data_IF_980882129189
#
_entry.id   IF_980882129189
#
_cell.length_a   1.000
_cell.length_b   1.000
_cell.length_c   1.000
_cell.angle_alpha   90.00
_cell.angle_beta   90.00
_cell.angle_gamma   90.00
#
_symmetry.space_group_name_H-M   'P 1'
#
loop_
_entity.id
_entity.type
_entity.pdbx_description
1 polymer ?
#
# COMPACT_ATOMS: atom_id res chain seq x y z
N UNK A 1 11.48 2.72 -41.70
CA UNK A 1 10.78 3.07 -40.24
C UNK A 1 9.74 1.86 -40.06
N UNK A 2 9.62 1.32 -39.00
CA UNK A 2 8.76 0.20 -38.59
C UNK A 2 7.86 1.00 -37.77
N UNK A 3 6.50 1.46 -38.11
CA UNK A 3 5.20 1.77 -37.09
C UNK A 3 5.49 0.62 -36.26
N UNK A 4 5.85 0.46 -35.22
CA UNK A 4 5.06 -0.75 -34.09
C UNK A 4 4.16 -0.11 -33.70
N UNK A 5 2.29 -0.85 -33.87
CA UNK A 5 1.55 -0.83 -33.17
C UNK A 5 1.27 -0.59 -31.90
N UNK A 6 1.53 -0.09 -31.15
CA UNK A 6 1.26 -0.54 -29.39
C UNK A 6 0.31 -1.51 -29.11
N UNK A 7 -0.90 -1.34 -29.85
CA UNK A 7 -1.69 -2.27 -29.42
C UNK A 7 -1.75 -3.73 -30.08
N UNK A 8 -1.21 -3.90 -30.51
CA UNK A 8 -0.90 -5.15 -31.24
C UNK A 8 0.00 -5.96 -30.71
N UNK A 9 1.31 -5.05 -30.19
CA UNK A 9 1.75 -5.71 -29.17
C UNK A 9 1.76 -6.13 -27.65
N UNK A 10 0.47 -5.14 -27.40
CA UNK A 10 -0.16 -5.79 -26.44
C UNK A 10 -0.76 -6.86 -26.36
N UNK A 11 -2.04 -7.07 -27.30
CA UNK A 11 -2.39 -8.26 -28.15
C UNK A 11 -2.15 -9.45 -28.00
N UNK A 12 -0.58 -9.53 -28.13
CA UNK A 12 0.69 -10.79 -28.52
C UNK A 12 1.32 -10.85 -26.77
N UNK A 13 1.07 -9.82 -26.18
CA UNK A 13 1.58 -10.33 -25.12
C UNK A 13 0.66 -10.97 -23.95
N UNK A 14 -0.54 -10.16 -23.99
CA UNK A 14 -2.05 -10.53 -22.75
C UNK A 14 -2.55 -11.72 -23.95
N UNK A 15 -2.00 -12.54 -24.92
CA UNK A 15 -3.03 -13.91 -24.97
C UNK A 15 -2.43 -14.98 -24.18
N UNK A 16 -1.02 -14.97 -24.14
CA UNK A 16 -0.83 -16.20 -22.83
C UNK A 16 -1.62 -16.05 -21.54
N UNK A 17 -1.69 -14.55 -21.17
CA UNK A 17 -2.43 -14.82 -19.52
C UNK A 17 -3.71 -14.88 -20.03
N UNK A 18 -4.30 -14.47 -21.18
CA UNK A 18 -5.68 -14.56 -21.40
C UNK A 18 -6.19 -16.21 -21.91
N UNK A 19 -4.80 -16.79 -22.23
CA UNK A 19 -5.36 -18.10 -22.49
C UNK A 19 -5.21 -19.09 -21.23
N UNK A 20 -4.71 -18.98 -19.79
CA UNK A 20 -4.40 -19.32 -18.81
C UNK A 20 -5.64 -19.19 -17.38
N UNK A 21 -6.33 -18.24 -17.57
CA UNK A 21 -7.27 -17.06 -17.42
C UNK A 21 -8.92 -17.42 -17.38
N UNK A 22 -9.25 -17.99 -18.49
CA UNK A 22 -10.48 -18.44 -19.43
C UNK A 22 -11.58 -17.77 -18.63
N UNK A 23 -11.41 -16.28 -18.45
CA UNK A 23 -12.66 -15.57 -17.70
C UNK A 23 -14.06 -15.78 -18.97
N UNK A 24 -14.18 -16.05 -20.35
CA UNK A 24 -15.36 -16.25 -21.08
C UNK A 24 -14.62 -17.11 -22.10
N UNK A 25 -16.05 -17.64 -22.92
CA UNK A 25 -16.06 -18.90 -23.96
C UNK A 25 -14.71 -17.98 -25.08
N UNK A 26 -14.47 -17.32 -25.27
CA UNK A 26 -13.86 -16.36 -26.70
C UNK A 26 -12.90 -15.70 -26.37
N UNK A 27 -11.45 -16.92 -26.16
CA UNK A 27 -10.14 -15.98 -26.18
C UNK A 27 -10.04 -14.38 -27.19
N UNK A 28 -10.15 -14.63 -27.84
CA UNK A 28 -10.21 -13.44 -28.69
C UNK A 28 -10.91 -12.52 -28.17
N UNK A 29 -11.92 -12.93 -27.99
CA UNK A 29 -12.93 -11.46 -27.04
C UNK A 29 -12.34 -11.08 -25.73
N UNK A 30 -11.68 -12.08 -25.05
CA UNK A 30 -11.19 -11.54 -23.38
C UNK A 30 -9.99 -10.84 -23.96
N UNK A 31 -8.86 -11.45 -25.15
CA UNK A 31 -7.75 -10.55 -25.07
C UNK A 31 -8.03 -9.01 -25.49
N UNK A 32 -9.02 -8.22 -26.53
CA UNK A 32 -9.24 -7.70 -26.63
C UNK A 32 -9.47 -6.62 -25.83
N UNK A 33 -10.77 -7.21 -25.24
CA UNK A 33 -10.90 -6.48 -24.11
C UNK A 33 -10.09 -6.16 -23.17
N UNK A 34 -9.30 -6.71 -22.44
CA UNK A 34 -8.16 -6.99 -21.53
C UNK A 34 -6.91 -5.91 -21.98
N UNK A 35 -7.00 -5.75 -23.27
CA UNK A 35 -5.86 -5.00 -23.82
C UNK A 35 -6.67 -3.50 -24.00
N UNK A 36 -8.11 -3.41 -24.08
CA UNK A 36 -8.60 -1.99 -24.01
C UNK A 36 -8.85 -1.37 -22.86
N UNK A 37 -9.10 -2.18 -22.03
CA UNK A 37 -9.26 -1.81 -20.57
C UNK A 37 -7.92 -1.44 -19.99
N UNK A 38 -6.90 -2.01 -20.55
CA UNK A 38 -5.27 -1.45 -19.93
C UNK A 38 -5.02 0.05 -20.85
N UNK A 39 -5.74 0.22 -21.59
CA UNK A 39 -4.90 1.72 -22.26
C UNK A 39 -6.46 2.46 -21.83
N UNK A 40 -7.41 2.32 -21.43
CA UNK A 40 -8.51 2.78 -20.49
C UNK A 40 -8.21 3.74 -19.63
N UNK A 41 -7.59 2.05 -18.72
CA UNK A 41 -7.40 2.83 -17.28
C UNK A 41 -6.18 3.58 -16.73
N UNK A 42 -4.85 3.19 -17.89
CA UNK A 42 -3.91 3.66 -17.70
C UNK A 42 -3.47 4.71 -17.52
N UNK A 43 -4.47 6.12 -17.63
CA UNK A 43 -4.35 7.54 -17.95
C UNK A 43 -5.78 7.72 -17.78
N UNK A 44 -7.11 7.14 -17.08
CA UNK A 44 -8.19 7.68 -17.31
C UNK A 44 -8.49 8.92 -16.59
N UNK A 45 -9.23 9.75 -16.94
CA UNK A 45 -9.43 11.10 -16.20
C UNK A 45 -11.39 11.23 -16.46
N UNK A 46 -11.58 12.26 -15.42
CA UNK A 46 -12.91 12.93 -15.94
C UNK A 46 -12.95 14.22 -15.40
N UNK A 47 -12.99 15.48 -16.48
CA UNK A 47 -13.30 16.54 -15.87
C UNK A 47 -11.91 16.98 -15.97
N UNK A 48 -11.05 16.50 -15.83
CA UNK A 48 -9.49 16.74 -15.75
C UNK A 48 -8.87 16.10 -14.11
N UNK A 49 -9.43 15.69 -13.64
CA UNK A 49 -9.32 14.71 -12.32
C UNK A 49 -8.60 13.63 -12.72
N UNK A 50 -7.79 12.66 -12.67
CA UNK A 50 -7.04 11.83 -12.61
C UNK A 50 -7.56 10.32 -11.58
N UNK A 51 -8.38 9.40 -12.46
CA UNK A 51 -9.28 8.16 -11.27
C UNK A 51 -8.18 7.18 -11.47
N UNK A 52 -8.27 6.68 -10.61
CA UNK A 52 -7.29 4.91 -10.54
C UNK A 52 -8.60 4.30 -9.99
N UNK A 53 -9.59 3.76 -10.83
CA UNK A 53 -10.50 2.53 -10.69
C UNK A 53 -9.86 1.16 -10.77
N UNK A 54 -10.18 0.27 -9.70
CA UNK A 54 -9.69 -0.83 -9.81
C UNK A 54 -11.23 -2.08 -10.53
N UNK A 55 -10.64 -2.76 -11.61
CA UNK A 55 -12.03 -3.23 -12.12
C UNK A 55 -11.51 -4.87 -12.37
N UNK A 56 -12.52 -5.78 -11.66
CA UNK A 56 -12.82 -6.73 -11.51
C UNK A 56 -13.19 -6.71 -13.11
N UNK A 57 -12.71 -8.41 -13.93
CA UNK A 57 -14.01 -8.95 -14.62
C UNK A 57 -13.57 -10.56 -13.61
N UNK A 58 -15.18 -10.81 -13.89
CA UNK A 58 -15.33 -11.83 -12.89
C UNK A 58 -16.23 -12.98 -14.16
N UNK A 59 -15.95 -14.49 -13.85
CA UNK A 59 -17.33 -14.82 -14.42
C UNK A 59 -18.39 -15.32 -13.72
N UNK A 60 -18.50 -14.90 -12.34
CA UNK A 60 -19.87 -14.59 -11.23
C UNK A 60 -19.92 -13.66 -10.10
N UNK A 61 -20.70 -12.83 -10.54
CA UNK A 61 -20.49 -11.51 -9.10
C UNK A 61 -21.23 -12.19 -8.10
N UNK A 62 -22.33 -12.89 -8.09
CA UNK A 62 -23.03 -13.39 -7.26
C UNK A 62 -22.64 -14.46 -6.30
N UNK A 63 -21.43 -15.11 -6.83
CA UNK A 63 -20.29 -16.18 -6.11
C UNK A 63 -19.48 -15.00 -5.73
N UNK A 64 -18.73 -14.26 -5.79
CA UNK A 64 -17.91 -13.46 -5.23
C UNK A 64 -18.39 -12.68 -4.12
N UNK A 65 -20.09 -12.00 -4.07
CA UNK A 65 -20.32 -11.45 -3.30
C UNK A 65 -20.96 -12.01 -1.74
N UNK A 66 -21.37 -13.36 -2.15
CA UNK A 66 -21.83 -14.52 -1.17
C UNK A 66 -20.46 -14.98 -0.24
N UNK A 67 -19.03 -14.88 -0.41
CA UNK A 67 -17.66 -14.76 -0.01
C UNK A 67 -17.01 -13.27 0.67
N UNK A 68 -18.14 -11.94 -0.21
CA UNK A 68 -17.71 -10.96 0.92
C UNK A 68 -18.76 -10.79 1.84
N UNK A 69 -17.80 -10.57 3.33
CA UNK A 69 -18.93 -10.16 4.23
C UNK A 69 -19.23 -8.63 4.17
N UNK A 70 -20.53 -8.17 4.10
CA UNK A 70 -20.83 -6.97 4.38
C UNK A 70 -20.93 -6.72 2.94
N UNK A 71 -20.85 -7.10 1.79
CA UNK A 71 -20.60 -6.42 0.31
C UNK A 71 -21.89 -6.19 -0.07
N UNK A 72 -22.00 -5.53 -0.88
CA UNK A 72 -22.95 -4.78 -1.55
C UNK A 72 -22.85 -4.47 -3.52
N UNK A 73 -23.80 -4.58 -3.93
CA UNK A 73 -23.06 -3.81 -5.35
C UNK A 73 -24.59 -3.31 -5.99
N UNK A 74 -24.67 -2.70 -7.28
CA UNK A 74 -25.28 -1.99 -7.87
C UNK A 74 -25.24 -2.35 -9.36
N UNK A 75 -25.83 -2.61 -9.68
CA UNK A 75 -26.06 -3.34 -11.40
C UNK A 75 -25.97 -2.03 -12.28
N UNK A 76 -25.59 -1.39 -12.86
CA UNK A 76 -25.85 -0.29 -13.64
C UNK A 76 -25.88 -0.58 -15.31
N UNK A 77 -25.40 -1.48 -15.83
CA UNK A 77 -26.01 -1.98 -17.03
C UNK A 77 -25.72 -3.54 -17.69
N UNK A 78 -25.54 -3.55 -18.78
CA UNK A 78 -25.40 -4.87 -20.18
C UNK A 78 -25.43 -4.42 -21.12
N UNK A 79 -24.23 -5.41 -22.02
CA UNK A 79 -24.22 -5.29 -23.44
C UNK A 79 -23.90 -7.06 -23.89
N UNK A 80 -24.33 -7.06 -25.06
CA UNK A 80 -24.09 -8.91 -25.66
C UNK A 80 -22.73 -9.00 -25.78
N UNK A 81 -21.63 -8.04 -25.97
CA UNK A 81 -20.35 -7.59 -26.24
C UNK A 81 -19.73 -7.86 -25.02
N UNK A 82 -18.70 -8.40 -24.74
CA UNK A 82 -17.63 -8.76 -23.61
C UNK A 82 -16.97 -7.21 -23.77
N UNK A 83 -16.36 -7.09 -24.71
CA UNK A 83 -15.69 -5.70 -25.36
C UNK A 83 -15.96 -4.49 -25.13
N UNK A 84 -17.56 -4.39 -25.34
CA UNK A 84 -18.24 -2.81 -25.61
C UNK A 84 -18.72 -2.83 -23.84
N UNK A 85 -19.37 -3.78 -22.98
CA UNK A 85 -19.66 -3.97 -21.90
C UNK A 85 -18.61 -3.53 -21.06
N UNK A 86 -17.13 -3.78 -21.01
CA UNK A 86 -15.68 -3.73 -20.55
C UNK A 86 -15.60 -1.80 -20.82
N UNK A 87 -15.47 -1.20 -22.31
CA UNK A 87 -15.86 0.08 -22.46
C UNK A 87 -17.35 0.81 -21.62
N UNK A 88 -17.94 0.21 -21.71
CA UNK A 88 -19.54 1.05 -20.95
C UNK A 88 -19.40 1.22 -19.51
N UNK A 89 -18.36 -0.26 -18.92
CA UNK A 89 -18.21 -0.17 -17.49
C UNK A 89 -17.01 0.93 -16.95
N UNK A 90 -16.01 1.09 -17.81
CA UNK A 90 -15.00 1.74 -17.29
C UNK A 90 -15.51 3.66 -17.46
N UNK A 91 -16.31 4.00 -18.61
CA UNK A 91 -16.81 5.27 -18.91
C UNK A 91 -17.99 5.40 -18.04
N UNK A 92 -18.88 4.32 -17.63
CA UNK A 92 -20.06 4.87 -16.36
C UNK A 92 -20.04 4.63 -15.21
N UNK A 93 -19.40 3.87 -14.83
CA UNK A 93 -18.30 3.31 -13.52
C UNK A 93 -17.79 4.27 -12.87
N UNK A 94 -16.21 4.33 -13.49
CA UNK A 94 -15.08 4.99 -12.81
C UNK A 94 -15.64 6.13 -11.94
N UNK A 95 -16.58 7.33 -12.03
CA UNK A 95 -16.43 8.49 -11.11
C UNK A 95 -17.53 7.71 -10.10
N UNK A 96 -18.12 6.46 -9.99
CA UNK A 96 -18.45 5.55 -9.15
C UNK A 96 -17.60 4.87 -8.27
N UNK A 97 -16.43 4.42 -9.11
CA UNK A 97 -15.74 3.20 -7.84
C UNK A 97 -14.53 4.32 -7.25
N UNK A 98 -15.18 5.00 -6.45
CA UNK A 98 -14.47 5.93 -5.47
C UNK A 98 -14.89 5.34 -4.14
N UNK A 99 -13.80 5.70 -2.71
CA UNK A 99 -14.58 5.11 -1.23
C UNK A 99 -15.16 3.76 -1.07
N UNK A 100 -13.94 3.10 -1.58
CA UNK A 100 -14.00 1.21 -1.37
C UNK A 100 -15.05 0.66 -2.65
N UNK A 101 -15.92 1.53 -3.54
CA UNK A 101 -16.65 0.89 -4.63
C UNK A 101 -15.46 0.74 -5.50
N UNK A 102 -15.57 -0.44 -6.33
CA UNK A 102 -14.70 -0.95 -7.53
C UNK A 102 -15.70 -1.47 -8.52
N UNK A 103 -15.29 -1.00 -10.04
CA UNK A 103 -16.10 -1.45 -11.30
C UNK A 103 -15.83 -3.23 -11.15
N UNK A 104 -17.50 -4.00 -11.74
CA UNK A 104 -17.31 -4.99 -11.91
C UNK A 104 -17.64 -5.12 -13.35
N UNK A 105 -17.08 -6.29 -13.96
CA UNK A 105 -17.72 -6.73 -15.38
C UNK A 105 -17.88 -8.19 -15.38
N UNK A 106 -19.11 -8.98 -15.51
CA UNK A 106 -19.24 -10.04 -15.60
C UNK A 106 -18.82 -10.63 -17.51
N UNK A 107 -17.80 -11.31 -17.20
CA UNK A 107 -17.68 -12.17 -18.55
C UNK A 107 -18.95 -13.40 -18.57
N UNK A 108 -19.33 -12.96 -19.69
CA UNK A 108 -20.58 -14.18 -19.85
C UNK A 108 -20.48 -14.43 -21.63
N UNK A 109 -20.79 -15.94 -21.93
CA UNK A 109 -21.14 -15.76 -23.40
C UNK A 109 -22.61 -15.04 -24.34
N UNK A 110 -23.56 -14.73 -23.69
CA UNK A 110 -24.47 -13.76 -23.91
C UNK A 110 -24.86 -12.90 -23.94
N UNK A 111 -24.81 -12.22 -22.79
CA UNK A 111 -24.90 -10.76 -22.23
C UNK A 111 -24.09 -10.65 -20.92
N UNK A 112 -23.00 -9.74 -21.26
CA UNK A 112 -21.67 -9.49 -20.50
C UNK A 112 -22.57 -7.95 -19.62
N UNK A 113 -22.90 -8.12 -17.99
CA UNK A 113 -23.63 -7.42 -16.90
C UNK A 113 -21.79 -6.74 -16.41
N UNK A 114 -22.36 -5.29 -15.83
CA UNK A 114 -21.32 -4.31 -15.30
C UNK A 114 -21.92 -3.93 -14.62
N UNK A 115 -21.12 -3.03 -13.56
CA UNK A 115 -21.52 -2.49 -12.24
C UNK A 115 -20.65 -1.38 -11.51
N UNK A 116 -20.89 -1.76 -10.04
CA UNK A 116 -20.03 -1.03 -9.31
C UNK A 116 -20.17 -2.12 -7.75
N UNK A 117 -19.19 -2.56 -7.60
CA UNK A 117 -19.54 -3.17 -5.91
C UNK A 117 -18.28 -2.87 -5.05
N UNK A 118 -18.50 -3.38 -3.56
CA UNK A 118 -17.39 -3.55 -2.50
C UNK A 118 -17.76 -4.26 -1.37
N UNK A 119 -16.88 -4.59 -0.88
CA UNK A 119 -16.44 -5.59 0.16
C UNK A 119 -17.43 -4.76 1.43
N UNK A 120 -16.96 -5.18 2.46
CA UNK A 120 -17.12 -5.35 4.13
C UNK A 120 -16.63 -3.40 3.78
N UNK A 121 -17.55 -2.15 4.29
CA UNK A 121 -17.20 -1.00 5.14
C UNK A 121 -16.59 -0.93 6.28
N UNK A 122 -16.35 -1.59 6.76
CA UNK A 122 -15.59 -1.71 8.27
C UNK A 122 -13.75 -1.89 7.56
N UNK A 123 -13.31 -0.56 8.10
CA UNK A 123 -12.12 -0.44 7.45
C UNK A 123 -10.99 -1.51 8.16
N UNK A 124 -11.05 -2.23 8.92
CA UNK A 124 -10.39 -3.23 9.60
C UNK A 124 -10.50 -4.76 8.85
N UNK A 125 -11.69 -4.74 8.10
CA UNK A 125 -12.20 -5.99 7.37
C UNK A 125 -11.30 -6.64 6.14
N UNK A 126 -11.16 -7.75 6.38
CA UNK A 126 -10.09 -8.37 5.31
C UNK A 126 -10.58 -7.66 4.09
N UNK A 127 -8.95 -7.27 3.26
CA UNK A 127 -9.02 -6.64 1.57
C UNK A 127 -10.32 -7.65 0.83
N UNK A 128 -11.02 -7.09 -0.30
CA UNK A 128 -11.28 -7.95 -1.00
C UNK A 128 -10.45 -8.91 -2.20
N UNK A 129 -9.49 -8.28 -2.35
CA UNK A 129 -8.24 -8.49 -3.12
C UNK A 129 -7.92 -10.54 -2.35
N UNK A 130 -7.86 -10.05 -0.70
CA UNK A 130 -7.24 -11.42 -0.29
C UNK A 130 -8.50 -12.49 0.35
N UNK A 131 -9.66 -12.08 -0.18
CA UNK A 131 -11.05 -13.22 -0.51
C UNK A 131 -11.20 -13.41 -2.15
N UNK A 132 -11.00 -12.91 -3.02
CA UNK A 132 -11.87 -13.17 -4.20
C UNK A 132 -10.61 -13.55 -5.13
N UNK A 133 -9.16 -12.89 -4.93
CA UNK A 133 -8.04 -13.19 -6.14
C UNK A 133 -7.05 -14.49 -5.38
N UNK A 134 -7.86 -15.53 -4.64
CA UNK A 134 -7.47 -16.67 -4.63
C UNK A 134 -7.60 -18.15 -5.21
N UNK A 135 -6.97 -18.51 -5.06
CA UNK A 135 -7.07 -20.05 -6.09
C UNK A 135 -8.31 -20.98 -5.38
N UNK A 136 -8.75 -20.79 -4.03
CA UNK A 136 -9.52 -21.70 -3.52
C UNK A 136 -11.76 -20.70 -4.03
N UNK A 137 -11.49 -19.99 -4.48
CA UNK A 137 -12.80 -20.00 -5.37
C UNK A 137 -13.47 -20.23 -6.27
N UNK A 138 -14.42 -20.43 -6.42
CA UNK A 138 -14.96 -21.70 -7.58
C UNK A 138 -15.68 -20.54 -8.80
N UNK A 139 -15.13 -19.62 -9.12
CA UNK A 139 -15.04 -18.76 -10.40
C UNK A 139 -13.72 -18.12 -10.58
N UNK A 140 -13.92 -17.41 -12.03
CA UNK A 140 -12.63 -16.78 -12.35
C UNK A 140 -12.65 -15.44 -12.31
N UNK A 141 -11.54 -14.86 -12.02
CA UNK A 141 -11.35 -13.87 -11.81
C UNK A 141 -9.94 -12.87 -11.97
N UNK A 142 -10.46 -11.77 -12.79
CA UNK A 142 -9.04 -10.68 -13.02
C UNK A 142 -9.23 -9.19 -12.33
N UNK A 143 -8.40 -8.89 -11.42
CA UNK A 143 -8.26 -7.12 -11.42
C UNK A 143 -7.01 -7.09 -12.35
N UNK A 144 -7.40 -5.76 -13.26
CA UNK A 144 -7.29 -4.57 -13.61
C UNK A 144 -7.07 -3.19 -12.98
N UNK A 145 -5.74 -2.91 -12.21
CA UNK A 145 -5.50 -1.51 -11.41
C UNK A 145 -4.35 -0.31 -11.99
N UNK A 146 -4.46 0.70 -12.40
CA UNK A 146 -2.98 1.37 -12.44
C UNK A 146 -2.67 1.22 -11.30
N UNK A 147 -0.91 1.41 -11.18
CA UNK A 147 0.01 1.52 -10.14
C UNK A 147 0.78 2.88 -10.59
N UNK A 148 0.47 2.82 -11.45
CA UNK A 148 1.03 4.63 -11.78
C UNK A 148 0.58 4.67 -13.08
N UNK A 149 0.73 6.58 -13.61
CA UNK A 149 0.80 6.56 -15.08
C UNK A 149 1.43 5.99 -15.59
N UNK A 150 0.99 5.33 -16.89
CA UNK A 150 1.01 4.50 -17.59
C UNK A 150 1.60 2.84 -17.34
N UNK A 151 1.70 2.56 -16.49
CA UNK A 151 1.70 1.17 -15.83
C UNK A 151 0.65 0.58 -15.20
N UNK A 152 0.09 -0.41 -15.72
CA UNK A 152 -0.85 -1.47 -15.31
C UNK A 152 -0.62 -2.74 -15.00
N UNK A 153 -1.41 -2.72 -13.44
CA UNK A 153 -0.88 -4.58 -13.18
C UNK A 153 -2.22 -4.89 -13.45
N UNK A 154 -2.53 -6.54 -13.73
CA UNK A 154 -3.73 -7.66 -14.26
C UNK A 154 -3.02 -8.78 -13.43
N UNK A 155 -4.28 -9.13 -12.36
CA UNK A 155 -3.71 -9.79 -11.34
C UNK A 155 -5.00 -11.00 -11.60
N UNK A 156 -4.93 -12.11 -12.05
CA UNK A 156 -5.83 -13.38 -11.43
C UNK A 156 -5.41 -14.06 -10.40
N UNK A 157 -6.82 -14.42 -9.93
CA UNK A 157 -7.10 -15.46 -8.63
C UNK A 157 -6.12 -16.88 -8.96
N UNK A 158 -5.76 -17.12 -9.88
CA UNK A 158 -5.17 -18.10 -9.90
C UNK A 158 -3.70 -17.79 -10.55
N UNK A 159 -2.84 -16.69 -9.73
CA UNK A 159 -1.50 -15.86 -9.40
C UNK A 159 -0.58 -15.58 -10.36
N UNK A 160 -1.26 -15.50 -11.30
CA UNK A 160 -0.70 -14.57 -12.37
C UNK A 160 -0.65 -13.55 -12.59
N UNK A 161 0.36 -13.25 -12.46
CA UNK A 161 0.55 -11.35 -12.81
C UNK A 161 1.17 -10.68 -13.61
N UNK A 162 1.07 -9.96 -14.60
CA UNK A 162 1.47 -9.22 -15.74
C UNK A 162 1.59 -8.20 -15.54
N UNK A 163 2.09 -7.13 -15.55
CA UNK A 163 3.19 -5.67 -15.08
C UNK A 163 3.37 -5.37 -16.34
N UNK A 164 2.45 -3.98 -17.06
CA UNK A 164 2.60 -3.30 -18.09
C UNK A 164 2.60 -2.12 -18.32
N UNK A 165 3.92 -1.50 -19.13
CA UNK A 165 4.47 -0.27 -18.85
C UNK A 165 3.59 -0.22 -20.47
N UNK A 166 3.05 1.08 -21.09
CA UNK A 166 2.34 1.79 -22.07
C UNK A 166 4.29 3.10 -22.42
N UNK A 167 5.01 3.34 -21.22
CA UNK A 167 5.76 4.33 -21.62
C UNK A 167 6.98 3.51 -22.59
N UNK A 168 7.59 4.58 -23.06
CA UNK A 168 9.30 3.98 -23.24
C UNK A 168 10.50 4.47 -22.51
N UNK A 169 9.91 4.86 -21.43
CA UNK A 169 11.03 5.30 -20.20
C UNK A 169 10.46 4.17 -19.15
N UNK A 170 11.54 3.50 -18.44
CA UNK A 170 12.03 2.39 -17.96
C UNK A 170 11.82 1.16 -18.47
N UNK A 171 12.74 0.78 -18.72
CA UNK A 171 13.49 -0.62 -18.33
C UNK A 171 14.49 -0.88 -17.14
N UNK A 172 14.18 -0.54 -16.41
CA UNK A 172 14.93 -0.92 -14.92
C UNK A 172 14.18 -0.32 -13.99
N UNK A 173 13.44 -0.62 -13.36
CA UNK A 173 12.03 -0.17 -12.49
C UNK A 173 12.10 -1.47 -11.72
N UNK A 174 12.73 -1.16 -10.50
CA UNK A 174 13.36 -2.38 -9.39
C UNK A 174 11.72 -2.03 -8.69
N UNK A 175 11.42 -3.62 -8.18
CA UNK A 175 9.85 -4.02 -7.21
C UNK A 175 9.37 -3.00 -6.23
N UNK A 176 7.94 -2.21 -6.82
CA UNK A 176 7.45 -1.79 -6.08
C UNK A 176 6.83 -2.19 -4.80
N UNK A 177 5.93 -3.65 -4.79
CA UNK A 177 5.38 -3.71 -3.80
C UNK A 177 6.14 -4.06 -2.63
N UNK A 178 7.42 -4.63 -3.03
CA UNK A 178 8.08 -5.06 -1.44
C UNK A 178 8.91 -3.88 -0.82
N UNK A 179 8.65 -2.24 -1.55
CA UNK A 179 9.07 -1.58 -0.29
C UNK A 179 8.18 -1.20 0.37
N UNK A 180 6.68 -0.91 -0.06
CA UNK A 180 5.65 -0.54 0.96
C UNK A 180 5.58 -1.71 2.00
N UNK A 181 5.90 -3.00 1.60
CA UNK A 181 5.52 -3.89 2.79
C UNK A 181 6.71 -3.70 3.71
N UNK A 182 7.98 -3.59 3.49
CA UNK A 182 9.01 -2.81 3.76
C UNK A 182 8.65 -1.68 5.07
N UNK A 183 8.08 -1.07 4.47
CA UNK A 183 8.08 0.40 5.30
C UNK A 183 7.06 -0.16 6.10
N UNK A 184 6.05 -0.10 5.46
CA UNK A 184 4.70 -0.58 6.84
C UNK A 184 5.04 -1.77 7.49
N UNK A 185 6.07 -2.48 7.43
CA UNK A 185 6.67 -3.39 8.78
C UNK A 185 7.35 -2.63 9.66
N UNK A 186 8.53 -1.43 9.01
CA UNK A 186 9.08 -0.46 9.91
C UNK A 186 8.66 0.65 10.74
N UNK A 187 7.06 0.57 10.15
CA UNK A 187 6.11 1.83 10.90
C UNK A 187 5.72 0.65 12.27
N UNK A 188 5.45 0.20 12.26
CA UNK A 188 4.82 -1.54 13.01
C UNK A 188 5.54 -1.75 13.70
N UNK A 189 6.99 -1.58 13.65
CA UNK A 189 7.77 -2.58 13.85
C UNK A 189 7.84 -2.71 15.87
N UNK A 190 7.10 -1.49 16.32
CA UNK A 190 6.92 -1.61 17.87
C UNK A 190 5.76 -1.80 18.39
N UNK A 191 4.79 -2.17 17.54
CA UNK A 191 3.32 -2.34 17.94
C UNK A 191 3.10 -3.82 18.10
N UNK A 192 3.99 -4.69 18.29
CA UNK A 192 3.91 -5.72 18.61
C UNK A 192 4.64 -6.22 20.33
N UNK A 193 5.13 -5.07 20.55
CA UNK A 193 6.14 -5.24 22.34
C UNK A 193 5.04 -4.98 23.21
N UNK A 194 4.38 -5.77 24.28
CA UNK A 194 3.74 -5.59 25.11
C UNK A 194 3.93 -4.01 26.32
N UNK A 195 3.21 -3.27 26.79
CA UNK A 195 2.98 -1.99 27.08
C UNK A 195 4.34 -2.44 28.42
N UNK A 196 5.32 -1.78 28.53
CA UNK A 196 6.72 -1.87 29.68
C UNK A 196 5.86 -1.79 30.85
N UNK A 197 5.67 -2.33 31.77
CA UNK A 197 5.29 -2.34 32.73
C UNK A 197 5.90 -1.61 33.48
N UNK A 198 6.38 -0.25 33.59
CA UNK A 198 7.13 0.57 34.52
C UNK A 198 6.49 0.12 36.18
N UNK A 199 7.56 -0.92 36.95
CA UNK A 199 7.81 -1.83 37.60
C UNK A 199 7.86 -0.09 38.94
N UNK A 200 6.60 0.22 39.35
CA UNK A 200 5.99 0.87 40.26
C UNK A 200 5.87 -0.28 41.80
N UNK A 201 6.73 -0.26 42.39
CA UNK A 201 6.72 -1.27 43.94
C UNK A 201 6.07 -0.97 44.95
N UNK A 202 4.10 -1.48 45.30
CA UNK A 202 3.96 -1.28 46.57
C UNK A 202 3.15 -3.08 46.53
N UNK A 203 3.14 -3.61 47.48
CA UNK A 203 2.34 -5.02 47.55
C UNK A 203 1.10 -4.24 48.57
N UNK A 204 0.03 -4.34 47.97
CA UNK A 204 -1.45 -4.21 48.62
C UNK A 204 -2.06 -5.14 48.35
N UNK A 205 -2.07 -5.93 49.83
CA UNK A 205 -2.92 -7.13 50.00
C UNK A 205 -4.44 -7.38 49.98
N UNK A 206 -4.88 -7.78 48.70
CA UNK A 206 -6.25 -8.12 48.69
C UNK A 206 -6.74 -9.81 48.80
N UNK A 207 -7.38 -10.27 50.01
CA UNK A 207 -8.01 -11.52 49.80
C UNK A 207 -9.22 -10.92 49.47
N UNK A 208 -9.67 -11.99 48.46
CA UNK A 208 -11.05 -11.92 47.64
C UNK A 208 -11.55 -13.16 47.16
N UNK A 209 -11.86 -14.20 47.68
CA UNK A 209 -12.52 -15.17 47.63
C UNK A 209 -13.29 -15.38 46.23
N UNK A 210 -13.19 -16.54 45.09
CA UNK A 210 -14.03 -16.19 43.67
C UNK A 210 -14.89 -17.64 44.36
N UNK A 211 -16.99 -17.67 44.26
CA UNK A 211 -17.24 -18.48 44.33
C UNK A 211 -18.03 -18.32 42.48
N UNK A 212 -17.97 -19.09 41.94
CA UNK A 212 -18.58 -19.83 40.73
C UNK A 212 -19.26 -21.02 40.87
N UNK A 213 -20.34 -20.52 41.24
CA UNK A 213 -21.69 -21.62 41.07
C UNK A 213 -22.47 -21.64 39.74
N UNK A 214 -22.37 -22.47 39.42
CA UNK A 214 -23.43 -23.37 38.33
C UNK A 214 -24.30 -22.68 37.41
N UNK A 215 -23.39 -23.40 36.09
CA UNK A 215 -24.81 -24.09 35.06
C UNK A 215 -24.34 -24.90 34.12
N UNK A 216 -24.37 -26.51 34.62
CA UNK A 216 -24.28 -27.61 33.68
C UNK A 216 -24.87 -28.47 34.20
N UNK A 217 -26.26 -29.29 34.23
CA UNK A 217 -27.26 -30.36 34.31
C UNK A 217 -27.80 -30.81 32.92
N UNK A 218 -27.89 -32.25 32.77
CA UNK A 218 -27.90 -33.41 32.09
C UNK A 218 -27.35 -33.42 30.86
N UNK A 219 -26.16 -34.16 30.73
CA UNK A 219 -26.73 -35.89 30.35
C UNK A 219 -25.59 -36.31 30.91
N UNK A 220 -26.43 -37.94 31.97
CA UNK A 220 -25.90 -38.56 32.83
C UNK A 220 -25.10 -39.94 32.22
N UNK A 221 -24.12 -40.31 32.60
CA UNK A 221 -23.63 -42.49 32.28
C UNK A 221 -23.12 -42.24 33.87
N UNK A 222 -23.64 -43.59 34.31
CA UNK A 222 -23.52 -43.78 35.75
C UNK A 222 -21.78 -44.78 35.96
N UNK A 223 -21.06 -44.78 36.57
CA UNK A 223 -19.87 -45.38 37.15
C UNK A 223 -19.63 -46.49 36.92
N UNK A 224 -18.22 -46.58 36.45
CA UNK A 224 -17.29 -47.92 36.96
C UNK A 224 -15.82 -47.78 36.66
N UNK A 225 -14.77 -47.64 38.20
CA UNK A 225 -14.16 -48.11 38.41
C UNK A 225 -12.96 -48.03 37.57
N UNK A 226 -11.90 -47.37 38.36
CA UNK A 226 -10.29 -47.53 38.69
C UNK A 226 -9.57 -46.37 38.36
N UNK A 227 -8.68 -46.68 39.56
CA UNK A 227 -7.71 -45.05 40.08
C UNK A 227 -6.68 -44.87 39.81
N UNK A 228 -6.66 -43.69 39.40
CA UNK A 228 -4.92 -43.16 39.34
C UNK A 228 -5.02 -41.79 39.42
N UNK A 229 -4.19 -41.12 40.38
CA UNK A 229 -4.53 -40.03 40.58
C UNK A 229 -3.28 -39.13 39.37
N UNK A 230 -3.74 -38.60 38.19
CA UNK A 230 -2.93 -37.86 37.45
C UNK A 230 -3.14 -36.71 38.30
N UNK A 231 -2.34 -36.03 38.33
CA UNK A 231 -1.50 -34.80 38.68
C UNK A 231 -1.76 -33.57 37.44
N UNK A 232 -3.20 -32.87 37.23
CA UNK A 232 -3.35 -32.17 36.77
C UNK A 232 -2.38 -30.97 36.49
N UNK A 233 -1.55 -30.72 35.97
CA UNK A 233 -1.28 -29.56 35.79
C UNK A 233 -1.73 -28.20 35.09
N UNK A 234 -2.18 -27.30 36.14
CA UNK A 234 -2.73 -26.12 35.58
C UNK A 234 -1.96 -25.47 34.05
N UNK A 235 -2.39 -25.88 33.26
CA UNK A 235 -2.13 -25.70 31.73
C UNK A 235 -2.89 -24.09 31.85
N UNK A 236 -1.89 -22.84 31.74
CA UNK A 236 -2.87 -21.48 31.77
C UNK A 236 -2.81 -21.46 30.47
N UNK A 237 -3.80 -21.95 29.64
CA UNK A 237 -4.08 -20.78 28.44
C UNK A 237 -3.99 -19.40 28.36
N UNK A 238 -2.71 -19.09 27.99
CA UNK A 238 -3.15 -17.64 27.88
C UNK A 238 -3.42 -17.42 26.50
N UNK A 239 -4.58 -16.27 26.46
CA UNK A 239 -4.89 -15.87 25.14
C UNK A 239 -4.22 -15.17 24.01
N UNK A 240 -3.75 -16.32 23.57
CA UNK A 240 -2.53 -16.06 22.12
C UNK A 240 -3.22 -15.61 20.78
N UNK A 241 -4.88 -15.39 21.18
CA UNK A 241 -5.24 -15.12 19.90
C UNK A 241 -5.47 -13.60 19.48
N UNK A 242 -6.01 -12.93 20.35
CA UNK A 242 -7.10 -11.43 20.20
C UNK A 242 -5.49 -10.50 19.72
N UNK A 243 -4.41 -10.40 20.34
CA UNK A 243 -2.85 -9.39 20.22
C UNK A 243 -2.80 -9.95 18.46
N UNK A 244 -2.76 -10.85 17.99
CA UNK A 244 -2.02 -11.29 16.73
C UNK A 244 -2.89 -10.70 15.70
N UNK A 245 -4.34 -10.85 15.77
CA UNK A 245 -5.27 -10.88 14.94
C UNK A 245 -5.13 -9.00 14.83
N UNK A 246 -4.97 -8.40 15.71
CA UNK A 246 -5.09 -7.16 15.77
C UNK A 246 -4.29 -6.10 14.98
N UNK A 247 -2.97 -6.92 14.96
CA UNK A 247 -1.79 -6.50 14.51
C UNK A 247 -1.76 -6.66 12.83
N UNK A 248 -2.19 -7.60 12.51
CA UNK A 248 -2.81 -7.92 11.20
C UNK A 248 -3.33 -7.18 10.24
N UNK A 249 -4.47 -6.76 11.27
CA UNK A 249 -5.56 -5.33 10.99
C UNK A 249 -5.00 -4.32 10.45
N UNK A 250 -4.21 -3.88 11.70
CA UNK A 250 -3.72 -2.66 11.42
C UNK A 250 -2.42 -2.54 10.60
N UNK A 251 -1.96 -4.12 10.01
CA UNK A 251 -0.65 -3.75 9.13
C UNK A 251 -1.52 -3.99 8.14
N UNK A 252 -2.56 -4.55 7.53
CA UNK A 252 -3.83 -4.79 6.35
C UNK A 252 -3.55 -2.99 6.64
N UNK A 253 -4.62 -2.62 6.82
CA UNK A 253 -5.65 -1.57 7.33
C UNK A 253 -4.46 -0.16 6.67
N UNK A 254 -2.56 0.27 7.18
CA UNK A 254 -1.75 0.83 7.33
C UNK A 254 -1.44 0.39 5.18
N UNK A 255 -1.14 -0.76 5.02
CA UNK A 255 -0.84 -1.09 3.87
C UNK A 255 -1.91 -0.77 2.77
N UNK A 256 -2.88 -0.58 2.83
CA UNK A 256 -4.04 0.13 2.24
C UNK A 256 -4.13 0.78 2.41
N UNK A 257 -3.84 2.36 2.98
CA UNK A 257 -4.24 3.82 3.49
C UNK A 257 -3.07 4.13 2.58
N UNK A 258 -1.71 3.86 3.22
CA UNK A 258 -0.53 4.01 2.30
C UNK A 258 -0.51 3.55 0.85
N UNK A 259 -0.95 2.99 0.39
CA UNK A 259 -1.06 2.39 -1.08
C UNK A 259 -1.71 3.12 -1.77
N UNK A 260 -2.92 3.71 -1.14
CA UNK A 260 -3.93 4.07 -1.98
C UNK A 260 -3.73 5.32 -1.86
N UNK A 261 -3.23 5.97 -0.57
CA UNK A 261 -2.23 7.77 -1.02
C UNK A 261 -1.29 7.54 -1.77
N UNK A 262 -0.14 7.16 -2.09
CA UNK A 262 0.81 6.96 -2.99
C UNK A 262 0.17 7.11 -4.34
N UNK A 263 -0.32 6.26 -4.69
CA UNK A 263 -0.87 6.04 -5.82
C UNK A 263 -1.33 7.25 -6.20
N UNK A 264 -2.37 8.03 -5.47
CA UNK A 264 -2.86 9.64 -5.61
C UNK A 264 -2.21 10.67 -5.85
N UNK A 265 -0.97 10.56 -5.23
CA UNK A 265 0.20 11.18 -5.36
C UNK A 265 0.98 11.42 -6.74
N UNK A 266 1.71 12.95 -6.73
CA UNK A 266 2.64 12.95 -7.39
C UNK A 266 3.98 12.83 -6.88
N UNK A 267 3.92 11.91 -5.83
CA UNK A 267 5.13 11.76 -5.58
C UNK A 267 5.07 11.95 -3.97
N UNK A 268 5.77 11.40 -3.05
CA UNK A 268 5.81 11.03 -1.88
C UNK A 268 7.19 10.97 -0.80
N UNK A 269 7.37 11.83 0.37
CA UNK A 269 8.78 11.43 1.14
C UNK A 269 8.14 10.75 2.36
N UNK A 270 8.40 9.90 2.95
CA UNK A 270 8.04 9.04 4.02
C UNK A 270 9.15 8.79 4.95
N UNK A 271 9.17 9.03 6.33
CA UNK A 271 10.64 9.10 7.33
C UNK A 271 10.20 8.09 8.09
N UNK A 272 10.52 6.84 8.61
CA UNK A 272 10.06 6.19 10.11
C UNK A 272 11.27 6.82 11.52
N UNK A 273 11.00 7.62 11.91
CA UNK A 273 11.72 7.72 13.01
C UNK A 273 12.27 6.80 13.91
N UNK A 274 13.21 6.58 14.47
CA UNK A 274 13.81 5.44 15.49
C UNK A 274 13.16 5.56 16.74
N UNK A 275 12.64 6.48 16.96
CA UNK A 275 11.66 6.49 18.82
C UNK A 275 10.87 7.19 18.57
N UNK A 276 9.62 7.90 19.06
CA UNK A 276 8.68 8.46 19.26
C UNK A 276 8.64 9.79 19.13
N UNK A 277 9.99 10.75 19.02
CA UNK A 277 10.61 11.50 18.82
C UNK A 277 10.90 12.34 17.17
N UNK A 278 11.13 13.42 17.32
CA UNK A 278 10.82 13.97 15.98
C UNK A 278 12.82 14.03 15.65
N UNK A 279 13.27 13.87 14.37
CA UNK A 279 15.00 13.77 14.46
C UNK A 279 14.81 15.11 14.35
N UNK A 280 16.03 15.52 15.13
CA UNK A 280 16.92 16.75 14.93
C UNK A 280 16.65 17.67 13.79
N UNK A 281 17.18 16.93 12.86
CA UNK A 281 17.35 17.52 10.99
C UNK A 281 15.91 17.76 10.82
N UNK A 282 14.90 17.58 11.13
CA UNK A 282 13.63 17.98 10.74
C UNK A 282 12.90 19.08 11.93
N UNK A 283 13.43 19.15 13.06
CA UNK A 283 12.78 19.59 14.33
C UNK A 283 12.04 21.36 13.91
N UNK A 284 12.82 21.96 12.98
CA UNK A 284 12.99 23.25 13.02
C UNK A 284 12.52 23.36 11.93
N UNK A 285 11.59 22.61 11.21
CA UNK A 285 11.19 23.17 9.48
C UNK A 285 9.96 21.44 9.10
N UNK A 286 8.22 22.24 9.46
CA UNK A 286 7.69 21.28 9.20
C UNK A 286 6.33 21.30 10.28
N UNK A 287 5.35 20.18 10.50
CA UNK A 287 4.55 20.41 10.80
C UNK A 287 4.45 19.44 11.70
N UNK A 288 4.62 20.00 13.44
CA UNK A 288 4.90 18.64 14.55
C UNK A 288 3.05 18.38 15.12
N UNK A 289 2.54 17.63 15.12
CA UNK A 289 1.52 16.89 15.93
C UNK A 289 1.52 17.68 17.14
N UNK A 290 0.37 18.14 17.34
CA UNK A 290 0.69 18.56 19.52
C UNK A 290 0.17 17.24 20.21
N UNK A 291 -0.86 16.55 19.27
CA UNK A 291 -1.31 14.91 19.27
C UNK A 291 -1.21 14.01 18.49
N UNK A 292 -0.20 12.68 17.90
CA UNK A 292 0.39 12.16 17.28
C UNK A 292 -0.89 10.91 16.95
N UNK A 293 -0.80 11.25 15.90
CA UNK A 293 -2.39 9.91 15.51
C UNK A 293 -1.91 8.79 15.58
N UNK A 294 -2.59 8.13 16.17
CA UNK A 294 -1.86 6.65 17.05
C UNK A 294 -3.19 5.53 16.01
N UNK A 295 -2.52 5.26 15.06
CA UNK A 295 -3.35 4.07 14.14
C UNK A 295 -3.49 2.40 15.32
N UNK A 296 -2.62 2.41 15.74
CA UNK A 296 -2.65 1.18 16.49
C UNK A 296 -4.01 0.90 17.77
N UNK A 297 -4.10 2.56 18.41
CA UNK A 297 -4.83 2.89 19.24
C UNK A 297 -6.31 2.58 18.74
N UNK A 298 -6.33 3.71 17.03
CA UNK A 298 -7.86 3.84 16.45
C UNK A 298 -8.12 2.34 15.62
N UNK A 299 -6.90 1.52 15.48
CA UNK A 299 -7.46 0.00 14.80
C UNK A 299 -8.41 -0.45 16.20
N UNK A 300 -7.26 -0.64 17.27
CA UNK A 300 -8.32 -1.66 18.42
C UNK A 300 -9.54 -1.00 18.90
N UNK A 301 -9.62 0.45 18.65
CA UNK A 301 -10.74 0.94 18.91
C UNK A 301 -11.96 0.68 18.31
N UNK A 302 -11.50 0.43 16.68
CA UNK A 302 -12.47 -0.15 15.75
C UNK A 302 -13.07 -1.20 15.75
N UNK A 303 -11.61 -2.31 16.06
CA UNK A 303 -12.31 -3.70 16.31
C UNK A 303 -13.42 -4.01 17.62
N UNK A 304 -13.51 -2.95 18.87
CA UNK A 304 -13.85 -3.35 19.83
C UNK A 304 -15.42 -2.78 19.55
N UNK A 305 -15.30 -1.68 18.56
CA UNK A 305 -16.47 -0.69 18.68
C UNK A 305 -16.50 -0.18 17.43
N UNK A 306 -16.83 -1.66 16.44
CA UNK A 306 -17.47 -1.03 14.79
C UNK A 306 -18.20 0.05 14.51
N UNK A 307 -19.17 0.62 15.19
CA UNK A 307 -19.90 1.85 15.19
C UNK A 307 -18.84 3.05 15.23
N UNK A 308 -17.81 2.75 16.04
CA UNK A 308 -16.89 3.98 16.43
C UNK A 308 -15.78 4.33 14.82
N UNK A 309 -15.98 3.24 13.89
CA UNK A 309 -15.21 3.78 12.77
C UNK A 309 -14.53 4.63 11.83
N UNK A 310 -15.67 5.63 11.98
CA UNK A 310 -15.83 7.07 11.56
C UNK A 310 -14.26 7.68 11.77
N UNK A 311 -13.62 7.26 13.24
CA UNK A 311 -12.52 7.97 13.92
C UNK A 311 -11.12 7.69 13.18
N UNK A 312 -11.41 6.28 12.93
CA UNK A 312 -10.32 5.49 11.84
C UNK A 312 -10.37 6.30 10.39
N UNK A 313 -11.51 6.16 9.95
CA UNK A 313 -11.78 6.73 7.92
C UNK A 313 -11.17 8.11 8.48
N UNK A 314 -11.64 8.96 9.35
CA UNK A 314 -11.14 10.09 9.63
C UNK A 314 -9.85 10.80 9.23
N UNK A 315 -9.32 9.78 10.10
CA UNK A 315 -7.39 10.25 10.41
C UNK A 315 -6.85 9.54 9.54
N UNK A 316 -7.29 8.27 9.07
CA UNK A 316 -6.89 7.87 7.62
C UNK A 316 -7.44 8.98 6.31
N UNK A 317 -8.13 9.80 5.89
CA UNK A 317 -7.83 10.84 4.85
C UNK A 317 -7.59 11.58 5.53
N UNK A 318 -7.24 12.52 6.82
CA UNK A 318 -5.91 13.46 7.17
C UNK A 318 -4.64 12.82 6.51
N UNK A 319 -4.39 11.70 6.88
CA UNK A 319 -3.09 11.14 6.20
C UNK A 319 -2.63 11.00 5.08
N UNK A 320 -3.88 10.66 4.28
CA UNK A 320 -3.83 11.42 3.05
C UNK A 320 -3.53 12.20 2.51
N UNK A 321 -4.37 13.37 3.08
CA UNK A 321 -3.91 14.57 3.02
C UNK A 321 -2.39 15.39 3.07
N UNK A 322 -2.08 14.72 4.37
CA UNK A 322 -0.51 14.99 4.65
C UNK A 322 0.71 14.42 3.32
N UNK A 323 0.40 13.37 3.11
CA UNK A 323 1.26 12.30 1.50
C UNK A 323 0.86 13.36 0.58
N UNK A 324 -0.33 13.93 0.64
CA UNK A 324 -0.02 14.84 -0.78
C UNK A 324 0.45 15.69 -0.18
N UNK A 325 0.98 16.41 0.87
CA UNK A 325 1.49 17.73 0.62
C UNK A 325 2.89 17.66 0.65
N UNK A 326 3.71 19.22 -0.12
CA UNK A 326 4.90 19.07 -0.19
C UNK A 326 5.68 18.82 1.12
N UNK A 327 6.87 18.21 0.94
CA UNK A 327 7.76 17.81 2.07
C UNK A 327 7.83 16.16 2.66
N UNK A 328 8.13 15.80 4.75
CA UNK A 328 8.16 14.65 4.46
C UNK A 328 7.20 14.56 5.75
N UNK A 329 6.27 13.17 5.99
CA UNK A 329 5.57 12.66 6.64
C UNK A 329 6.47 11.77 7.43
N UNK A 330 6.46 12.24 8.85
CA UNK A 330 7.10 11.16 10.01
C UNK A 330 6.27 10.65 10.16
N UNK A 331 6.80 9.25 10.61
CA UNK A 331 5.61 8.17 11.59
C UNK A 331 6.72 7.51 12.48
N UNK A 332 6.23 7.58 13.28
CA UNK A 332 6.95 6.94 14.58
C UNK A 332 6.89 5.20 14.16
N UNK A 333 7.78 4.26 14.86
CA UNK A 333 8.04 2.63 14.87
C UNK A 333 6.49 1.88 15.63
N UNK A 334 5.43 2.90 16.13
CA UNK A 334 4.06 2.54 16.86
C UNK A 334 2.82 2.64 16.15
N UNK A 335 3.54 2.77 14.92
CA UNK A 335 1.89 3.32 14.16
C UNK A 335 1.33 4.82 14.38
N UNK A 336 2.48 5.54 14.76
CA UNK A 336 1.76 6.97 15.11
C UNK A 336 2.44 7.90 13.92
N UNK A 337 1.69 9.18 13.41
CA UNK A 337 2.09 10.17 12.74
C UNK A 337 2.15 11.24 13.77
N UNK A 338 3.73 11.37 13.48
CA UNK A 338 4.27 12.54 14.40
C UNK A 338 4.24 14.03 13.82
N UNK A 339 3.59 14.13 12.41
CA UNK A 339 4.14 15.91 11.77
C UNK A 339 4.41 15.45 10.39
N UNK A 340 4.05 16.45 9.64
CA UNK A 340 4.03 16.44 8.16
C UNK A 340 4.79 17.96 7.55
N UNK A 341 4.79 17.92 6.15
CA UNK A 341 5.47 19.07 5.68
C UNK A 341 6.56 19.13 6.27
N UNK A 342 7.93 18.06 6.53
CA UNK A 342 9.07 18.09 6.87
C UNK A 342 9.87 19.08 6.11
N UNK A 343 11.01 19.40 6.05
CA UNK A 343 12.04 19.68 4.85
C UNK A 343 13.39 19.31 5.43
N UNK A 344 14.46 18.75 4.71
CA UNK A 344 15.39 18.49 5.25
C UNK A 344 16.67 20.27 4.77
N UNK A 345 16.74 20.56 6.22
CA UNK A 345 17.99 21.29 6.05
C UNK A 345 19.04 21.46 4.94
N UNK A 346 19.00 22.52 3.79
CA UNK A 346 20.52 22.38 3.39
C UNK A 346 21.52 23.02 4.17
N UNK A 347 22.43 22.21 4.36
CA UNK A 347 23.63 22.61 4.87
C UNK A 347 24.09 23.65 4.38
N UNK A 348 24.71 24.48 5.18
CA UNK A 348 25.48 25.82 4.94
C UNK A 348 26.79 25.61 3.38
N UNK A 349 26.92 24.45 3.60
CA UNK A 349 27.67 24.05 2.38
C UNK A 349 27.21 24.25 1.37
N UNK A 350 25.98 23.20 1.48
CA UNK A 350 25.22 23.35 -0.14
C UNK A 350 24.49 24.34 -0.32
N UNK A 351 24.71 25.96 0.37
CA UNK A 351 23.93 26.86 0.06
C UNK A 351 25.61 27.47 -0.41
N UNK A 352 26.47 27.56 -0.18
CA UNK A 352 27.67 27.99 -0.28
C UNK A 352 28.39 27.73 -1.68
N UNK A 353 27.78 26.20 -2.35
CA UNK A 353 28.39 25.49 -3.43
C UNK A 353 26.81 25.81 -4.51
N UNK A 354 26.25 26.83 -3.96
CA UNK A 354 24.78 26.94 -5.29
C UNK A 354 25.42 28.73 -5.39
N UNK A 355 25.94 29.39 -4.65
CA UNK A 355 26.65 30.97 -4.57
C UNK A 355 27.29 30.35 -5.60
N UNK A 356 28.31 30.09 -5.37
CA UNK A 356 29.54 29.90 -6.24
C UNK A 356 29.64 29.92 -7.93
N UNK A 357 28.57 28.89 -7.89
CA UNK A 357 27.93 28.51 -9.33
C UNK A 357 27.16 29.70 -10.09
N UNK A 358 26.90 30.70 -9.52
CA UNK A 358 25.52 31.53 -9.72
C UNK A 358 26.52 33.19 -9.69
N UNK A 359 28.07 33.28 -9.77
CA UNK A 359 28.64 34.52 -9.93
C UNK A 359 29.88 34.52 -11.03
N UNK A 360 29.30 35.32 -12.17
CA UNK A 360 30.31 35.36 -13.17
C UNK A 360 31.06 34.48 -14.26
N UNK A 361 30.06 34.14 -15.06
CA UNK A 361 30.81 34.09 -16.50
C UNK A 361 30.87 35.75 -17.24
N UNK A 362 31.72 36.45 -17.39
CA UNK A 362 31.74 37.32 -18.74
C UNK A 362 33.49 37.03 -19.33
N UNK A 363 32.96 35.79 -20.08
CA UNK A 363 34.22 35.09 -21.24
C UNK A 363 34.63 36.80 -21.61
N UNK A 364 36.41 36.62 -22.04
CA UNK A 364 37.38 36.77 -23.12
C UNK A 364 37.65 35.48 -23.69
N UNK A 365 37.12 35.54 -24.72
CA UNK A 365 37.96 34.66 -25.37
C UNK A 365 39.31 34.71 -25.42
N UNK A 366 40.42 34.29 -25.44
CA UNK A 366 41.83 33.97 -26.31
C UNK A 366 42.83 32.80 -25.93
N UNK A 367 43.00 32.28 -25.96
CA UNK A 367 44.54 31.37 -26.37
C UNK A 367 44.97 30.24 -25.77
N UNK A 368 45.30 29.50 -26.76
CA UNK A 368 46.03 27.74 -26.51
C UNK A 368 46.98 27.91 -25.18
N UNK A 369 47.67 27.28 -24.83
CA UNK A 369 48.38 26.68 -23.72
C UNK A 369 48.53 25.40 -22.99
N UNK A 370 49.83 24.69 -23.53
CA UNK A 370 49.52 23.20 -23.54
C UNK A 370 49.94 22.74 -22.26
N UNK A 371 49.38 21.19 -22.24
CA UNK A 371 50.45 20.23 -20.79
C UNK A 371 50.05 20.55 -18.95
N UNK A 372 49.66 19.36 -18.20
CA UNK A 372 49.94 18.14 -19.19
C UNK A 372 49.31 17.41 -17.44
N UNK A 373 49.34 15.96 -17.58
CA UNK A 373 48.56 14.56 -17.07
C UNK A 373 49.25 14.45 -15.90
N UNK A 374 48.34 14.44 -14.90
CA UNK A 374 49.35 13.25 -14.10
C UNK A 374 48.03 12.77 -13.32
N UNK A 375 47.87 11.38 -13.46
CA UNK A 375 48.66 9.98 -12.92
C UNK A 375 47.18 9.62 -11.09
N UNK A 376 46.27 8.76 -11.70
CA UNK A 376 45.74 7.53 -11.28
C UNK A 376 46.13 7.70 -9.31
N UNK A 377 45.14 8.09 -8.50
CA UNK A 377 44.57 6.96 -7.68
C UNK A 377 43.29 7.87 -6.74
N UNK A 378 42.40 7.48 -6.69
CA UNK A 378 41.50 7.71 -5.32
C UNK A 378 39.88 7.60 -5.46
N UNK A 379 39.44 6.68 -5.67
CA UNK A 379 38.08 6.51 -5.61
C UNK A 379 37.03 7.78 -6.24
N UNK A 380 36.13 7.79 -7.29
CA UNK A 380 35.39 8.41 -7.96
C UNK A 380 34.31 8.49 -6.70
N UNK A 381 34.08 9.99 -5.77
CA UNK A 381 32.77 10.46 -5.40
C UNK A 381 32.03 10.97 -7.07
N UNK A 382 30.63 10.16 -6.59
CA UNK A 382 29.78 10.54 -7.43
C UNK A 382 29.48 11.98 -7.37
N UNK A 383 30.31 12.74 -7.99
CA UNK A 383 29.67 14.22 -8.21
C UNK A 383 28.63 14.28 -9.85
N UNK A 384 27.93 14.02 -9.29
CA UNK A 384 26.29 14.48 -10.24
C UNK A 384 25.04 14.31 -9.82
N UNK A 385 24.09 15.47 -9.19
CA UNK A 385 23.09 15.64 -8.76
C UNK A 385 21.67 15.68 -9.61
N UNK A 386 22.36 14.18 -10.08
CA UNK A 386 20.77 13.49 -11.03
C UNK A 386 19.98 12.89 -10.31
N UNK A 387 19.16 13.75 -10.22
CA UNK A 387 18.02 13.99 -9.02
C UNK A 387 16.42 15.05 -8.55
N UNK A 388 16.08 15.04 -8.47
CA UNK A 388 14.75 16.14 -8.43
C UNK A 388 14.90 16.75 -6.78
N UNK A 389 14.25 17.42 -5.90
CA UNK A 389 14.54 17.82 -4.55
C UNK A 389 14.01 16.93 -3.88
N UNK A 390 13.12 15.49 -4.57
CA UNK A 390 12.62 14.80 -3.41
C UNK A 390 13.57 13.27 -3.57
N UNK A 391 14.35 13.29 -4.63
CA UNK A 391 15.50 12.38 -4.64
C UNK A 391 17.16 12.93 -3.70
N UNK A 392 16.94 14.11 -3.90
CA UNK A 392 18.27 14.78 -2.58
C UNK A 392 17.76 14.97 -1.44
N UNK A 393 16.54 15.09 -0.70
CA UNK A 393 15.91 14.83 0.30
C UNK A 393 16.07 13.42 0.60
N UNK A 394 15.42 12.68 0.20
CA UNK A 394 15.52 10.98 0.30
C UNK A 394 17.19 10.80 0.28
N UNK A 395 18.27 10.82 0.05
CA UNK A 395 19.61 10.70 -0.39
C UNK A 395 20.16 10.96 1.19
N UNK A 396 19.84 12.61 1.41
CA UNK A 396 20.19 12.55 2.69
C UNK A 396 19.45 11.85 3.95
N UNK A 397 18.29 11.48 3.53
CA UNK A 397 17.47 11.02 5.15
C UNK A 397 18.08 9.54 5.32
N UNK A 398 18.39 9.02 3.99
CA UNK A 398 19.01 7.89 3.99
C UNK A 398 20.04 7.32 4.69
N UNK A 399 21.10 8.58 4.53
CA UNK A 399 22.52 8.82 5.84
C UNK A 399 22.22 8.82 7.05
N UNK A 400 20.85 9.25 7.62
CA UNK A 400 20.46 9.29 8.51
C UNK A 400 19.23 7.93 9.19
N UNK A 401 19.38 7.12 8.34
CA UNK A 401 18.78 5.66 8.57
C UNK A 401 20.18 4.68 9.44
N UNK A 402 19.45 4.16 10.62
CA UNK A 402 20.50 3.68 12.15
C UNK A 402 20.93 4.75 12.96
N UNK A 403 20.84 6.03 12.22
CA UNK A 403 21.37 6.69 13.85
C UNK A 403 20.23 7.99 14.19
N UNK A 404 18.97 8.30 13.62
CA UNK A 404 18.00 9.05 13.65
C UNK A 404 16.67 8.61 13.07
N UNK A 405 16.45 7.59 12.17
CA UNK A 405 15.50 7.24 11.27
C UNK A 405 16.26 5.36 11.21
N UNK A 406 15.11 5.14 11.15
CA UNK A 406 14.47 3.52 10.86
C UNK A 406 14.67 3.23 9.43
N UNK A 407 13.81 4.07 9.07
CA UNK A 407 13.51 3.99 7.12
C UNK A 407 13.13 5.03 6.55
N UNK A 408 13.25 5.05 5.55
CA UNK A 408 13.08 6.24 4.95
C UNK A 408 11.89 5.37 3.13
N UNK A 409 11.49 5.76 2.54
CA UNK A 409 10.58 6.01 1.36
C UNK A 409 10.45 7.02 0.74
N UNK A 410 10.44 6.83 -0.58
CA UNK A 410 10.56 8.11 -1.74
C UNK A 410 9.27 7.03 -2.72
N UNK A 411 8.42 7.98 -3.36
CA UNK A 411 8.01 7.24 -4.68
C UNK A 411 8.60 9.27 -5.61
N UNK A 412 9.09 8.67 -6.59
CA UNK A 412 9.06 9.46 -7.41
C UNK A 412 7.57 10.27 -8.36
N UNK A 413 7.32 11.25 -8.98
CA UNK A 413 6.74 11.67 -9.64
C UNK A 413 5.81 10.72 -11.10
N UNK A 414 7.24 9.85 -11.62
CA UNK A 414 7.18 8.99 -12.69
C UNK A 414 6.73 7.51 -11.93
N UNK A 415 6.26 7.34 -10.45
CA UNK A 415 6.01 6.00 -10.48
C UNK A 415 7.48 5.35 -9.22
N UNK A 416 8.48 5.55 -9.42
CA UNK A 416 10.32 4.88 -9.55
C UNK A 416 10.00 4.87 -7.42
N UNK A 417 9.80 4.12 -6.77
CA UNK A 417 9.84 3.78 -5.70
C UNK A 417 11.45 3.44 -5.17
N UNK A 418 11.77 4.15 -3.78
CA UNK A 418 12.99 3.54 -3.09
C UNK A 418 12.97 3.40 -1.93
N UNK A 419 13.87 2.46 -0.60
CA UNK A 419 13.47 2.60 0.57
C UNK A 419 15.11 1.87 0.82
N UNK A 420 15.09 2.76 2.17
CA UNK A 420 16.16 2.28 2.98
C UNK A 420 15.69 2.48 4.28
N UNK A 421 16.16 0.80 5.29
CA UNK A 421 15.43 0.75 6.23
C UNK A 421 16.74 0.13 7.31
N UNK A 422 16.87 0.04 8.42
CA UNK A 422 18.09 -0.60 9.26
C UNK A 422 18.21 -2.33 9.02
N UNK A 423 17.60 -2.67 8.54
CA UNK A 423 17.86 -4.27 8.15
C UNK A 423 18.10 -4.57 6.71
N UNK A 424 18.55 -4.06 6.17
CA UNK A 424 18.73 -3.68 4.42
C UNK A 424 20.26 -4.21 4.35
N UNK A 425 21.36 -4.07 5.23
CA UNK A 425 22.65 -3.80 5.19
C UNK A 425 23.01 -5.58 5.93
#
# INVERSE_FOLDING_TARGET
MQHINLRSKLLDSTEDFCSKTLLCGSLESQNQALSELIFSIARYQEEGVQLHPKVYLLSDIELALKMLPGSDAIAIGSDRCFNAAVKSAVKKCSPLAINGWFIYVVATDEVSSYGVFRGDTNPVSLPIDDTILTDDVPFSTVKIHQITNDNVEVISNNGLVLNISLSHAFQDAHESPGHLNKLVSEITSYCSSEPEIALASSPVDVKGSFTIRNLARKVGFRNGLFGKQVKIARERVEPEGDFDESNEQLISYLSYLISDAIKKSHGCLIAVSKNEEIPRALEHDGICLTKPIDFHELVNECLRHPNEAGKLISSGQLVEGMLKSDGIILFSPKAKVLGFNFFVSSTIADQELQKSNSSDISFPRSLLGVFPKPSTNNASLPNSAIGGARTRAYEKLSSMVGSELRAVFMQSQDGITYFKGTNNE
#
